data_IF_873605925898
#
_entry.id   IF_873605925898
#
_cell.length_a   1.000
_cell.length_b   1.000
_cell.length_c   1.000
_cell.angle_alpha   90.00
_cell.angle_beta   90.00
_cell.angle_gamma   90.00
#
_symmetry.space_group_name_H-M   'P 1'
#
loop_
_entity.id
_entity.type
_entity.pdbx_description
1 polymer ?
#
# COMPACT_ATOMS: atom_id res chain seq x y z
N UNK A 1 -17.29 -12.96 -29.98
CA UNK A 1 -17.32 -12.35 -28.71
C UNK A 1 -16.28 -12.29 -27.35
N UNK A 2 -15.33 -11.42 -27.43
CA UNK A 2 -14.32 -11.69 -26.39
C UNK A 2 -14.98 -11.68 -24.70
N UNK A 3 -15.18 -12.61 -23.58
CA UNK A 3 -15.80 -12.40 -22.63
C UNK A 3 -14.79 -11.30 -21.93
N UNK A 4 -15.40 -10.00 -21.33
CA UNK A 4 -15.06 -8.99 -20.51
C UNK A 4 -14.02 -9.82 -19.26
N UNK A 5 -12.57 -9.10 -19.78
CA UNK A 5 -12.20 -9.54 -18.67
C UNK A 5 -12.15 -8.85 -17.00
N UNK A 6 -12.60 -9.66 -16.00
CA UNK A 6 -13.23 -9.61 -15.14
C UNK A 6 -11.70 -8.86 -14.40
N UNK A 7 -12.11 -7.88 -14.00
CA UNK A 7 -10.69 -7.33 -13.41
C UNK A 7 -11.01 -7.25 -11.79
N UNK A 8 -10.00 -7.96 -11.17
CA UNK A 8 -9.90 -8.77 -9.73
C UNK A 8 -9.14 -7.54 -8.99
N UNK A 9 -9.78 -7.32 -8.31
CA UNK A 9 -9.45 -6.44 -6.92
C UNK A 9 -8.68 -6.59 -5.59
N UNK A 10 -7.91 -6.08 -5.55
CA UNK A 10 -7.24 -6.26 -4.12
C UNK A 10 -7.63 -5.59 -2.92
N UNK A 11 -8.58 -5.75 -2.15
CA UNK A 11 -9.12 -4.98 -1.41
C UNK A 11 -8.27 -4.57 0.09
N UNK A 12 -8.04 -3.24 0.48
CA UNK A 12 -7.37 -2.32 1.70
C UNK A 12 -8.66 -1.93 2.21
N UNK A 13 -7.84 -1.14 3.58
CA UNK A 13 -8.71 -1.05 4.52
C UNK A 13 -7.97 0.34 5.07
N UNK A 14 -8.86 1.50 5.63
CA UNK A 14 -8.22 2.98 6.00
C UNK A 14 -7.35 2.22 7.42
N UNK A 15 -7.78 1.72 8.19
CA UNK A 15 -7.33 1.41 9.27
C UNK A 15 -5.77 0.47 9.04
N UNK A 16 -5.45 0.04 7.88
CA UNK A 16 -4.29 -0.59 7.93
C UNK A 16 -2.92 0.38 7.68
N UNK A 17 -3.73 1.62 7.15
CA UNK A 17 -1.99 2.25 6.47
C UNK A 17 -1.39 3.24 7.18
N UNK A 18 -2.14 3.59 8.82
CA UNK A 18 -0.60 3.30 9.58
C UNK A 18 -0.44 2.71 10.54
N UNK A 19 -0.40 1.34 10.17
CA UNK A 19 0.33 0.28 10.61
C UNK A 19 1.94 0.35 10.44
N UNK A 20 2.62 -0.64 11.01
CA UNK A 20 3.97 -0.96 10.81
C UNK A 20 4.01 -1.61 9.36
N UNK A 21 5.19 -0.79 8.99
CA UNK A 21 5.78 -1.84 7.56
C UNK A 21 5.75 -3.56 7.42
N UNK A 22 6.13 -3.97 8.47
CA UNK A 22 6.01 -5.59 8.54
C UNK A 22 4.28 -6.07 8.76
N UNK A 23 3.44 -5.20 9.30
CA UNK A 23 2.38 -5.64 9.24
C UNK A 23 1.78 -5.36 8.17
N UNK A 24 1.86 -4.49 7.76
CA UNK A 24 1.39 -3.91 6.65
C UNK A 24 1.72 -4.64 5.29
N UNK A 25 2.57 -5.14 5.11
CA UNK A 25 3.39 -6.18 4.13
C UNK A 25 2.69 -7.45 4.29
N UNK A 26 2.20 -8.03 5.04
CA UNK A 26 1.65 -9.08 5.52
C UNK A 26 0.34 -8.89 4.76
N UNK A 27 -0.60 -7.71 4.99
CA UNK A 27 -1.93 -7.67 5.35
C UNK A 27 -1.88 -7.40 3.26
N UNK A 28 -1.19 -6.58 2.84
CA UNK A 28 -1.17 -6.25 1.22
C UNK A 28 -0.48 -7.88 0.69
N UNK A 29 0.32 -8.43 0.90
CA UNK A 29 0.38 -9.90 0.17
C UNK A 29 -1.10 -10.65 0.36
N UNK A 30 -1.53 -10.86 1.74
CA UNK A 30 -2.75 -11.43 1.99
C UNK A 30 -4.12 -10.80 1.00
N UNK A 31 -3.94 -9.27 0.56
CA UNK A 31 -5.15 -8.80 -0.20
C UNK A 31 -4.91 -9.33 -1.92
N UNK A 32 -3.75 -9.30 -2.12
CA UNK A 32 -3.74 -9.20 -3.32
C UNK A 32 -3.76 -10.96 -3.51
N UNK A 33 -3.30 -11.69 -3.00
CA UNK A 33 -4.03 -13.55 -3.21
C UNK A 33 -5.90 -13.38 -2.52
N UNK A 34 -6.56 -12.33 -2.65
CA UNK A 34 -7.53 -12.00 -3.03
C UNK A 34 -7.91 -12.81 -1.36
N UNK A 35 -7.45 -12.12 -0.26
CA UNK A 35 -7.53 -11.95 0.90
C UNK A 35 -7.63 -13.58 1.99
N UNK A 36 -6.84 -14.43 0.68
CA UNK A 36 -6.63 -15.59 1.64
C UNK A 36 -5.13 -15.85 1.37
N UNK A 37 -4.58 -16.83 2.33
CA UNK A 37 -2.80 -17.12 1.96
C UNK A 37 -2.54 -18.51 2.95
N UNK A 38 -2.27 -19.11 2.12
CA UNK A 38 -1.75 -20.17 2.49
C UNK A 38 -0.38 -20.85 2.17
N UNK A 39 1.00 -20.96 2.96
CA UNK A 39 1.99 -20.99 2.80
C UNK A 39 3.12 -20.94 4.02
N UNK A 40 4.20 -20.83 3.85
CA UNK A 40 4.81 -20.69 5.21
C UNK A 40 5.95 -19.49 5.14
N UNK A 41 6.74 -18.85 6.50
CA UNK A 41 7.54 -17.75 6.06
C UNK A 41 8.32 -17.87 5.08
N UNK A 42 8.74 -18.63 4.53
CA UNK A 42 10.40 -18.83 3.34
C UNK A 42 9.30 -18.33 2.13
N UNK A 43 8.21 -18.79 1.93
CA UNK A 43 7.17 -18.05 0.43
C UNK A 43 7.00 -16.90 1.08
N UNK A 44 6.62 -16.70 1.84
CA UNK A 44 6.15 -15.36 2.29
C UNK A 44 7.03 -14.04 1.65
N UNK A 45 8.38 -14.36 1.97
CA UNK A 45 9.66 -13.75 1.92
C UNK A 45 10.06 -13.67 0.68
N UNK A 46 9.93 -14.78 0.05
CA UNK A 46 10.41 -14.80 -1.46
C UNK A 46 9.35 -14.21 -2.54
N UNK A 47 7.87 -14.40 -1.87
CA UNK A 47 6.87 -13.42 -2.35
C UNK A 47 7.01 -11.84 -2.49
N UNK A 48 7.63 -11.66 -1.45
CA UNK A 48 7.91 -10.03 -1.09
C UNK A 48 9.46 -9.86 -1.60
N UNK A 49 9.91 -10.24 -2.03
CA UNK A 49 10.96 -10.04 -2.98
C UNK A 49 12.22 -10.02 -1.86
N UNK A 50 12.21 -10.58 -0.96
CA UNK A 50 13.53 -10.52 0.20
C UNK A 50 13.65 -12.29 0.75
N UNK A 51 14.88 -12.06 0.72
CA UNK A 51 15.55 -13.60 1.48
C UNK A 51 15.45 -14.08 2.42
N UNK A 52 14.70 -15.70 2.53
CA UNK A 52 14.13 -16.03 3.62
C UNK A 52 15.07 -16.68 4.30
N UNK A 53 15.42 -15.52 5.43
CA UNK A 53 16.72 -15.49 6.43
C UNK A 53 15.86 -15.41 7.90
N UNK A 54 16.20 -15.71 9.30
CA UNK A 54 15.17 -15.41 10.47
C UNK A 54 15.68 -13.67 10.17
N UNK A 55 16.36 -13.16 9.99
CA UNK A 55 16.09 -11.56 9.96
C UNK A 55 15.03 -11.20 9.29
N UNK A 56 14.45 -11.54 8.31
CA UNK A 56 13.21 -11.45 7.35
C UNK A 56 11.92 -12.47 8.07
N UNK A 57 12.31 -13.52 8.18
CA UNK A 57 10.89 -14.44 8.92
C UNK A 57 10.33 -14.12 10.11
N UNK A 58 11.47 -13.74 11.17
CA UNK A 58 10.72 -13.18 12.51
C UNK A 58 10.28 -11.84 12.27
N UNK A 59 10.37 -10.73 12.20
CA UNK A 59 9.13 -9.61 11.87
C UNK A 59 7.78 -10.05 11.19
N UNK A 60 7.96 -11.04 10.25
CA UNK A 60 6.50 -11.83 9.69
C UNK A 60 5.70 -12.24 10.35
N UNK A 61 6.58 -13.30 11.06
CA UNK A 61 5.92 -13.88 12.20
C UNK A 61 5.62 -13.13 13.30
N UNK A 62 5.84 -12.46 13.83
CA UNK A 62 5.84 -11.10 14.65
C UNK A 62 4.05 -10.45 14.42
N UNK A 63 4.57 -9.95 12.61
CA UNK A 63 3.71 -9.27 12.44
C UNK A 63 2.06 -9.93 12.03
N UNK A 64 1.89 -11.49 12.07
CA UNK A 64 1.18 -12.19 11.87
C UNK A 64 0.31 -12.19 13.11
N UNK A 65 1.43 -12.72 14.40
CA UNK A 65 0.79 -12.39 15.58
C UNK A 65 0.36 -11.26 16.04
N UNK A 66 0.50 -10.15 15.96
CA UNK A 66 0.26 -8.79 16.26
C UNK A 66 -1.12 -8.57 15.00
N UNK A 67 -1.39 -8.58 13.83
CA UNK A 67 -2.22 -8.44 13.29
C UNK A 67 -3.50 -9.33 13.51
N UNK A 68 -3.16 -10.95 14.03
CA UNK A 68 -4.34 -11.90 14.93
C UNK A 68 -4.72 -11.27 16.40
N UNK A 69 -4.10 -11.18 16.81
CA UNK A 69 -4.47 -10.38 18.16
C UNK A 69 -5.24 -8.98 18.33
N UNK A 70 -4.94 -7.83 17.26
CA UNK A 70 -5.69 -7.10 17.10
C UNK A 70 -6.96 -7.24 16.00
N UNK A 71 -6.90 -8.31 15.54
CA UNK A 71 -8.04 -8.70 14.67
C UNK A 71 -8.26 -8.05 13.19
N UNK A 72 -6.89 -8.19 12.70
CA UNK A 72 -7.10 -7.79 11.14
C UNK A 72 -6.75 -9.11 10.43
N UNK A 73 -6.58 -9.96 10.93
CA UNK A 73 -6.05 -11.47 10.38
C UNK A 73 -7.16 -12.33 11.55
N UNK A 74 -7.34 -13.57 10.80
CA UNK A 74 -7.51 -14.88 11.20
C UNK A 74 -6.37 -15.86 11.00
N UNK A 75 -5.42 -16.40 11.80
CA UNK A 75 -4.27 -17.30 11.50
C UNK A 75 -4.68 -18.75 12.02
N UNK A 76 -4.60 -19.40 11.24
CA UNK A 76 -4.48 -21.21 11.26
C UNK A 76 -3.31 -22.04 11.46
N UNK A 77 -2.71 -21.89 11.91
CA UNK A 77 -0.83 -22.94 12.00
C UNK A 77 -1.33 -24.38 11.75
N UNK A 78 -0.85 -24.81 10.99
CA UNK A 78 -0.67 -26.39 10.69
C UNK A 78 0.63 -26.68 9.90
N UNK A 79 1.15 -27.15 11.58
CA UNK A 79 2.73 -27.24 11.38
C UNK A 79 3.73 -26.08 10.89
N UNK A 80 4.06 -26.21 9.78
CA UNK A 80 4.75 -24.78 9.14
C UNK A 80 3.72 -24.29 8.09
N UNK A 81 2.80 -24.37 8.05
CA UNK A 81 1.59 -23.74 6.62
C UNK A 81 0.65 -23.03 7.60
N UNK A 82 0.64 -21.38 7.23
CA UNK A 82 0.03 -20.38 7.77
C UNK A 82 -1.11 -20.29 6.98
N UNK A 83 -2.23 -20.33 7.78
CA UNK A 83 -3.79 -20.03 6.51
C UNK A 83 -3.79 -19.08 7.30
N UNK A 84 -3.83 -17.78 6.56
CA UNK A 84 -4.30 -16.49 6.84
C UNK A 84 -5.65 -15.99 5.91
N UNK A 85 -6.56 -15.31 6.73
CA UNK A 85 -7.17 -14.73 5.91
C UNK A 85 -7.40 -13.49 6.99
N UNK A 86 -7.95 -12.58 5.87
CA UNK A 86 -8.18 -11.14 5.76
C UNK A 86 -9.41 -10.66 6.84
N UNK A 87 -9.82 -10.37 7.90
CA UNK A 87 -11.34 -10.33 8.65
C UNK A 87 -11.26 -8.79 7.83
N UNK A 88 -12.82 -8.83 6.99
CA UNK A 88 -13.75 -7.40 6.34
C UNK A 88 -13.72 -6.78 7.64
N UNK A 89 -13.04 -4.83 6.92
CA UNK A 89 -13.61 -3.33 7.63
C UNK A 89 -14.61 -3.07 7.32
N UNK A 90 -14.86 -1.48 7.62
CA UNK A 90 -16.36 -1.03 7.25
C UNK A 90 -15.64 0.18 5.81
N UNK A 91 -14.53 0.46 5.65
CA UNK A 91 -14.09 1.27 4.49
C UNK A 91 -13.08 0.60 3.78
N UNK A 92 -13.06 0.39 2.89
CA UNK A 92 -12.46 -0.19 1.95
C UNK A 92 -12.25 0.61 0.70
N UNK A 93 -10.69 0.49 0.25
CA UNK A 93 -10.50 0.93 -1.16
C UNK A 93 -10.13 -0.30 -2.05
N UNK A 94 -10.37 -0.39 -2.96
CA UNK A 94 -10.31 -1.54 -3.99
C UNK A 94 -9.76 -1.22 -4.92
N UNK A 95 -8.54 -1.69 -5.16
CA UNK A 95 -7.20 -1.63 -6.02
C UNK A 95 -7.00 -2.45 -6.85
N UNK A 96 -6.54 -2.33 -8.07
CA UNK A 96 -6.33 -3.83 -9.59
C UNK A 96 -5.50 -4.97 -8.73
N UNK A 97 -5.69 -6.01 -9.00
CA UNK A 97 -5.07 -7.29 -8.48
C UNK A 97 -3.42 -6.86 -9.25
N UNK A 98 -3.50 -6.66 -10.19
CA UNK A 98 -2.54 -7.02 -11.12
C UNK A 98 -1.77 -6.13 -11.19
N UNK A 99 -1.83 -4.24 -10.44
CA UNK A 99 -0.99 -3.64 -10.35
C UNK A 99 -0.55 -3.12 -8.81
N UNK A 100 -1.51 -4.21 -8.08
CA UNK A 100 -0.57 -4.52 -6.53
C UNK A 100 0.41 -5.18 -6.35
N UNK A 101 0.39 -6.75 -7.47
CA UNK A 101 1.21 -7.35 -7.64
C UNK A 101 2.38 -6.57 -8.73
N UNK A 102 2.44 -5.74 -9.44
CA UNK A 102 3.56 -5.28 -10.05
C UNK A 102 4.28 -4.30 -8.77
N UNK A 103 3.67 -3.57 -8.10
CA UNK A 103 4.39 -2.91 -7.24
C UNK A 103 5.09 -3.89 -6.19
N UNK A 104 4.27 -4.75 -5.48
CA UNK A 104 5.13 -5.61 -4.88
C UNK A 104 6.07 -6.31 -5.46
N UNK A 105 6.18 -6.42 -6.24
CA UNK A 105 7.65 -7.09 -7.19
C UNK A 105 8.42 -6.26 -7.79
N UNK A 106 8.16 -5.05 -8.19
CA UNK A 106 9.19 -3.93 -8.71
C UNK A 106 10.44 -3.55 -7.24
N UNK A 107 11.37 -3.58 -8.31
CA UNK A 107 12.55 -3.78 -7.39
C UNK A 107 13.01 -2.01 -7.29
N UNK A 108 12.76 -2.22 -5.44
CA UNK A 108 12.94 -0.87 -5.32
C UNK A 108 14.82 -0.84 -4.86
N UNK A 109 15.42 -1.63 -5.34
CA UNK A 109 17.04 -1.06 -4.94
C UNK A 109 17.81 -0.21 -5.51
N UNK A 110 17.12 0.60 -6.13
CA UNK A 110 17.72 1.80 -6.48
C UNK A 110 17.12 2.78 -5.80
N UNK A 111 15.74 2.85 -5.14
CA UNK A 111 14.62 3.65 -4.57
C UNK A 111 14.92 4.23 -3.07
N UNK A 112 14.64 5.41 -2.93
CA UNK A 112 14.46 5.57 -0.95
C UNK A 112 13.32 4.93 -0.62
N UNK A 113 12.42 4.40 -1.30
CA UNK A 113 10.93 3.73 -0.72
C UNK A 113 10.79 2.65 -0.80
N UNK A 114 10.10 1.99 0.13
CA UNK A 114 9.13 0.32 -0.38
C UNK A 114 7.93 0.42 -1.05
N UNK A 115 8.01 -0.83 -1.59
CA UNK A 115 6.60 -1.10 -2.15
C UNK A 115 5.42 -0.67 -1.08
N UNK A 116 5.65 -1.01 0.38
CA UNK A 116 4.76 -0.65 1.31
C UNK A 116 4.48 0.96 1.39
N UNK A 117 5.21 1.70 1.34
CA UNK A 117 5.05 3.16 1.26
C UNK A 117 4.18 3.80 0.19
N UNK A 118 4.67 3.00 -1.51
CA UNK A 118 3.74 2.83 -2.22
C UNK A 118 2.43 2.99 -2.26
N UNK A 119 2.17 1.80 -1.77
CA UNK A 119 0.48 1.39 -1.65
C UNK A 119 -0.07 2.24 -0.75
N UNK A 120 0.50 2.71 0.23
CA UNK A 120 0.05 3.11 1.30
C UNK A 120 -0.83 4.68 0.76
N UNK A 121 0.04 5.58 0.39
CA UNK A 121 0.48 6.29 0.32
C UNK A 121 -0.88 6.21 -1.64
N UNK A 122 -1.03 5.48 -2.37
CA UNK A 122 -1.74 5.77 -3.41
C UNK A 122 -3.35 5.19 -2.93
N UNK A 123 -3.46 3.89 -1.69
CA UNK A 123 -4.76 3.94 -1.20
C UNK A 123 -5.31 5.50 -0.39
N UNK A 124 -4.47 5.87 0.22
CA UNK A 124 -4.67 7.20 0.91
C UNK A 124 -5.08 8.54 -0.09
N UNK A 125 -4.76 8.47 -0.99
CA UNK A 125 -4.93 9.37 -2.58
C UNK A 125 -6.60 8.92 -3.16
N UNK A 126 -6.39 7.64 -2.93
CA UNK A 126 -8.06 7.01 -3.78
C UNK A 126 -9.23 7.44 -2.56
N UNK A 127 -8.29 7.92 -1.27
CA UNK A 127 -9.64 8.37 -0.60
C UNK A 127 -9.81 9.47 -0.21
N UNK A 128 -8.87 10.34 -0.16
CA UNK A 128 -8.51 11.88 -0.01
C UNK A 128 -8.55 12.81 -1.42
N UNK A 129 -9.26 12.33 -2.17
CA UNK A 129 -9.15 12.57 -3.51
C UNK A 129 -9.51 14.04 -3.64
N UNK A 130 -9.33 15.30 -4.14
CA UNK A 130 -9.40 16.62 -4.09
C UNK A 130 -9.11 17.79 -3.29
N UNK A 131 -8.89 16.86 -2.43
CA UNK A 131 -8.49 17.75 -0.86
C UNK A 131 -6.39 18.81 -1.52
N UNK A 132 -6.56 19.68 -1.09
CA UNK A 132 -5.47 20.49 -1.02
C UNK A 132 -4.32 19.88 0.23
N UNK A 133 -3.15 19.11 -0.24
CA UNK A 133 -2.60 18.16 1.40
C UNK A 133 -1.16 18.50 0.84
N UNK A 134 -0.44 18.45 2.17
CA UNK A 134 1.21 18.51 2.05
C UNK A 134 1.41 17.29 2.65
N UNK A 135 2.86 17.19 2.00
CA UNK A 135 3.57 15.67 2.57
C UNK A 135 3.33 15.25 3.94
N UNK A 136 3.44 16.48 4.92
CA UNK A 136 3.60 16.67 5.85
C UNK A 136 1.85 15.93 6.72
N UNK A 137 0.91 16.20 6.15
CA UNK A 137 -0.13 15.65 6.32
C UNK A 137 -0.14 14.50 6.22
N UNK A 138 0.14 13.94 4.84
CA UNK A 138 0.34 12.18 4.61
C UNK A 138 1.11 11.88 5.42
N UNK A 139 2.30 12.08 5.60
CA UNK A 139 3.18 11.64 6.97
C UNK A 139 2.63 11.42 8.06
N UNK A 140 2.04 11.99 8.77
CA UNK A 140 1.12 11.96 9.95
C UNK A 140 0.27 10.91 9.45
N UNK A 141 -0.92 10.47 9.05
CA UNK A 141 -1.62 9.76 8.82
C UNK A 141 -1.17 8.54 8.47
N UNK A 142 -0.30 8.56 7.57
CA UNK A 142 0.17 7.28 7.63
C UNK A 142 1.54 6.73 8.36
N UNK A 143 2.33 7.34 9.66
CA UNK A 143 2.85 6.84 10.19
C UNK A 143 4.38 6.40 9.53
N UNK A 144 4.49 7.55 8.65
CA UNK A 144 6.58 7.54 7.64
C UNK A 144 6.53 8.73 7.83
N UNK A 145 7.73 8.72 7.02
CA UNK A 145 8.42 10.26 7.25
C UNK A 145 7.98 11.18 5.49
N UNK A 146 8.37 12.71 5.70
CA UNK A 146 7.62 12.81 4.62
C UNK A 146 8.57 12.59 3.40
N UNK A 147 10.06 12.42 3.77
CA UNK A 147 10.95 12.22 2.34
C UNK A 147 10.06 10.77 1.96
N UNK A 148 9.69 9.91 2.76
CA UNK A 148 8.76 8.69 2.13
C UNK A 148 7.73 8.84 1.09
N UNK A 149 7.19 10.10 1.71
CA UNK A 149 5.69 10.35 1.14
C UNK A 149 6.22 10.79 -0.12
N UNK A 150 7.31 11.96 -0.34
CA UNK A 150 8.02 12.61 -1.29
C UNK A 150 8.24 11.16 -2.49
N UNK A 151 9.40 10.42 -2.12
CA UNK A 151 9.49 9.17 -3.12
C UNK A 151 8.61 8.15 -3.17
N UNK A 152 7.49 7.93 -2.52
CA UNK A 152 6.10 7.11 -2.96
C UNK A 152 5.46 8.09 -4.15
N UNK A 153 5.30 9.47 -4.04
CA UNK A 153 4.56 10.07 -5.14
C UNK A 153 5.37 10.14 -6.39
N UNK A 154 6.49 10.19 -6.22
CA UNK A 154 7.57 10.18 -7.38
C UNK A 154 7.59 8.79 -7.90
N UNK A 155 7.78 7.69 -7.44
CA UNK A 155 6.98 6.51 -8.39
C UNK A 155 5.88 6.46 -8.47
N UNK A 156 5.00 6.36 -7.82
CA UNK A 156 3.92 6.76 -8.29
C UNK A 156 3.66 7.53 -9.98
N UNK A 157 3.86 8.49 -10.06
CA UNK A 157 3.50 9.47 -11.19
C UNK A 157 4.60 9.27 -11.84
N UNK A 158 5.76 8.47 -12.19
CA UNK A 158 6.93 8.34 -12.52
C UNK A 158 6.93 7.03 -13.44
N UNK A 159 6.84 6.01 -12.49
CA UNK A 159 7.04 4.79 -13.57
C UNK A 159 5.64 4.13 -13.70
N UNK A 160 4.45 4.85 -12.44
CA UNK A 160 2.96 3.38 -12.93
C UNK A 160 1.96 5.08 -13.56
N UNK A 161 2.61 6.23 -13.67
CA UNK A 161 1.52 7.47 -14.16
C UNK A 161 0.36 7.42 -13.29
N UNK A 162 0.24 6.86 -12.71
CA UNK A 162 -1.21 6.17 -11.50
C UNK A 162 -1.45 8.06 -10.66
N UNK A 163 -0.84 9.12 -10.79
CA UNK A 163 -1.46 9.93 -9.72
C UNK A 163 -1.12 11.22 -10.91
N UNK A 164 -1.91 12.47 -10.77
CA UNK A 164 -1.38 13.84 -11.16
C UNK A 164 -1.09 14.58 -9.85
N UNK A 165 -0.45 15.38 -10.01
CA UNK A 165 -0.07 16.36 -8.87
C UNK A 165 -0.23 17.92 -9.43
N UNK A 166 -0.98 18.61 -8.78
CA UNK A 166 -1.49 20.10 -9.00
C UNK A 166 -0.88 20.51 -8.02
N UNK A 167 0.36 21.66 -7.83
CA UNK A 167 0.48 22.48 -7.22
C UNK A 167 0.24 23.70 -6.86
N UNK A 168 -0.50 23.81 -5.12
CA UNK A 168 -1.35 24.69 -5.02
C UNK A 168 -1.01 26.34 -4.74
N UNK A 169 -0.93 27.23 -4.87
CA UNK A 169 -0.03 28.17 -4.53
C UNK A 169 -1.19 29.54 -4.12
N UNK A 170 -0.91 30.65 -2.69
CA UNK A 170 -1.69 31.40 -2.83
C UNK A 170 -0.26 32.99 -3.27
N UNK A 171 -0.74 34.27 -3.65
CA UNK A 171 -0.15 34.99 -3.73
C UNK A 171 -0.05 35.77 -2.23
N UNK A 172 1.42 35.95 -2.50
CA UNK A 172 1.58 36.62 -0.84
C UNK A 172 2.90 37.63 -1.10
N UNK A 173 2.57 38.84 -1.32
CA UNK A 173 3.05 40.24 -1.33
C UNK A 173 3.38 40.17 -2.68
N UNK A 174 4.69 40.54 -3.31
CA UNK A 174 5.08 40.10 -4.66
C UNK A 174 5.26 38.82 -5.13
N UNK A 175 5.37 37.90 -3.89
CA UNK A 175 5.42 36.52 -4.55
C UNK A 175 4.80 35.42 -4.33
N UNK A 176 4.81 34.10 -4.77
CA UNK A 176 3.29 33.32 -4.46
C UNK A 176 4.14 32.42 -2.92
N UNK A 177 2.73 31.77 -1.89
CA UNK A 177 3.34 30.34 -0.83
C UNK A 177 2.88 29.60 -1.60
N UNK A 178 3.43 28.20 -1.75
CA UNK A 178 2.81 26.68 -1.94
C UNK A 178 2.18 26.92 -0.40
N UNK A 179 0.92 26.37 -0.72
CA UNK A 179 -0.30 25.97 0.29
C UNK A 179 -0.21 24.56 0.61
N UNK A 180 0.22 23.98 -0.64
CA UNK A 180 -0.08 22.30 -0.91
C UNK A 180 -0.32 21.72 -2.11
N UNK A 181 -0.61 20.28 -2.15
CA UNK A 181 -0.52 19.74 -3.83
C UNK A 181 -2.11 19.27 -3.71
N UNK A 182 -2.77 19.38 -4.60
CA UNK A 182 -3.75 19.17 -5.18
C UNK A 182 -3.19 17.56 -5.73
N UNK A 183 -3.52 16.65 -5.12
CA UNK A 183 -3.26 14.84 -5.49
C UNK A 183 -5.52 14.61 -6.31
N UNK A 184 -4.61 13.59 -7.76
CA UNK A 184 -5.50 12.75 -8.34
C UNK A 184 -5.10 11.57 -8.17
N UNK A 185 -5.47 10.41 -8.39
CA UNK A 185 -5.48 9.39 -8.87
C UNK A 185 -5.48 9.94 -10.38
N UNK A 186 -4.93 9.09 -11.25
CA UNK A 186 -5.61 9.07 -12.61
C UNK A 186 -6.76 8.23 -12.96
N UNK A 187 -7.57 9.39 -14.16
CA UNK A 187 -8.78 8.77 -14.75
C UNK A 187 -8.94 7.36 -14.69
N UNK A 188 -8.05 6.60 -15.55
CA UNK A 188 -8.35 4.70 -15.77
C UNK A 188 -7.91 4.15 -15.10
N UNK A 189 -7.26 4.73 -13.63
CA UNK A 189 -7.67 3.93 -12.30
C UNK A 189 -8.99 3.91 -11.83
N UNK A 190 -9.41 4.85 -12.06
CA UNK A 190 -10.88 5.21 -11.50
C UNK A 190 -12.42 4.51 -12.22
N UNK A 191 -12.12 4.55 -13.02
CA UNK A 191 -13.54 4.26 -14.61
C UNK A 191 -13.60 2.90 -13.86
N UNK A 192 -13.64 2.10 -12.57
CA UNK A 192 -14.39 0.87 -12.18
C UNK A 192 -15.47 0.69 -11.29
#
# INVERSE_FOLDING_TARGET
>A
MEKPTMIEYSIFYDDWLPLPKAEFNVLAMVAEQGGTYAGNLSDMCRYLNVTPQSRNRDPLRSAIESLTSKGFLSCENRGRTYHLKVIPRETEVKLSRLWVQSVIQHDYSSESVSFAAVLKVFAWIMQNRMEVVTNAMIAAELGISESTVCAAKNVLQHEYENIIKKKVSQKWGDGFRTLGQELAANAWWTEI
#
